data_IF_886780968741
#
_entry.id   IF_886780968741
#
_cell.length_a   1.000
_cell.length_b   1.000
_cell.length_c   1.000
_cell.angle_alpha   90.00
_cell.angle_beta   90.00
_cell.angle_gamma   90.00
#
_symmetry.space_group_name_H-M   'P 1'
#
loop_
_entity.id
_entity.type
_entity.pdbx_description
1 polymer ?
#
# COMPACT_ATOMS: atom_id res chain seq x y z
N UNK A 1 -1.98 11.88 13.30
CA UNK A 1 -2.60 11.07 12.29
C UNK A 1 -1.85 10.07 12.46
N UNK A 2 -2.27 8.97 11.60
CA UNK A 2 -1.40 7.81 11.66
C UNK A 2 -0.53 7.61 10.51
N UNK A 3 0.60 7.50 10.59
CA UNK A 3 1.79 7.56 9.75
C UNK A 3 2.72 6.32 10.40
N UNK A 4 2.83 5.70 8.61
CA UNK A 4 4.09 4.06 8.46
C UNK A 4 5.32 5.02 7.95
N UNK A 5 6.56 4.67 8.75
CA UNK A 5 7.95 5.34 8.15
C UNK A 5 8.37 3.77 8.76
N UNK A 6 9.57 3.51 8.05
CA UNK A 6 10.43 2.20 8.07
C UNK A 6 9.76 1.46 9.04
N UNK A 7 8.83 0.77 8.54
CA UNK A 7 8.02 -0.31 9.21
C UNK A 7 7.70 -0.25 10.93
N UNK A 8 7.98 1.46 11.15
CA UNK A 8 6.52 1.96 12.58
C UNK A 8 5.53 2.51 12.20
N UNK A 9 4.31 1.73 12.63
CA UNK A 9 3.26 2.91 12.84
C UNK A 9 3.32 3.35 13.78
N UNK A 10 3.30 5.02 13.69
CA UNK A 10 3.15 6.07 14.45
C UNK A 10 1.94 6.62 14.74
N UNK A 11 1.61 6.59 16.14
CA UNK A 11 0.18 7.67 16.24
C UNK A 11 0.17 8.85 17.04
N UNK A 12 -0.77 9.79 16.75
CA UNK A 12 -0.54 11.16 17.28
C UNK A 12 -0.90 10.81 18.68
N UNK A 13 -1.08 10.17 19.55
CA UNK A 13 -1.30 9.87 20.84
C UNK A 13 0.22 9.56 21.29
N UNK A 14 1.09 9.58 20.60
CA UNK A 14 2.71 8.96 20.77
C UNK A 14 3.08 7.46 20.95
N UNK A 15 1.75 6.74 20.15
CA UNK A 15 2.07 5.18 20.06
C UNK A 15 3.20 4.92 18.90
N UNK A 16 3.75 4.08 19.28
CA UNK A 16 4.51 3.77 17.98
C UNK A 16 4.24 1.96 17.79
N UNK A 17 4.39 1.38 17.01
CA UNK A 17 4.28 -0.31 16.77
C UNK A 17 5.36 -0.63 15.48
N UNK A 18 6.24 -1.26 16.14
CA UNK A 18 7.00 -1.90 14.73
C UNK A 18 6.25 -3.22 14.02
N UNK A 19 6.31 -2.59 12.94
CA UNK A 19 5.75 -3.95 11.84
C UNK A 19 6.85 -4.78 11.46
N UNK A 20 6.05 -5.97 10.81
CA UNK A 20 7.07 -7.08 10.02
C UNK A 20 7.19 -6.40 8.48
N UNK A 21 6.00 -5.85 7.95
CA UNK A 21 5.56 -5.69 6.97
C UNK A 21 5.90 -3.87 6.30
N UNK A 22 5.63 -3.23 5.55
CA UNK A 22 5.39 -1.91 5.36
C UNK A 22 3.87 -1.78 5.00
N UNK A 23 3.18 -2.39 4.84
CA UNK A 23 1.52 -2.23 5.17
C UNK A 23 1.13 -2.46 6.10
N UNK A 24 -0.40 -2.24 5.75
CA UNK A 24 -1.59 -2.99 6.57
C UNK A 24 -2.49 -3.58 5.95
N UNK A 25 -3.32 -4.18 6.03
CA UNK A 25 -4.75 -4.69 4.99
C UNK A 25 -5.61 -5.00 6.19
N UNK A 26 -6.95 -5.26 5.90
CA UNK A 26 -8.20 -5.23 6.73
C UNK A 26 -8.92 -6.36 5.52
N UNK A 27 -9.21 -7.61 6.19
CA UNK A 27 -10.33 -8.60 6.06
C UNK A 27 -11.42 -7.94 6.10
N UNK A 28 -12.09 -8.79 4.93
CA UNK A 28 -13.59 -8.44 5.21
C UNK A 28 -14.33 -8.79 6.34
N UNK A 29 -13.87 -9.71 7.41
CA UNK A 29 -14.32 -9.98 8.90
C UNK A 29 -13.75 -9.16 9.71
N UNK A 30 -13.17 -7.94 9.19
CA UNK A 30 -12.67 -6.49 9.53
C UNK A 30 -11.42 -6.43 10.73
N UNK A 31 -11.22 -7.75 10.90
CA UNK A 31 -9.76 -7.60 11.52
C UNK A 31 -8.47 -7.09 10.80
N UNK A 32 -7.42 -6.54 11.38
CA UNK A 32 -6.27 -5.56 10.63
C UNK A 32 -4.97 -6.83 10.71
N UNK A 33 -4.51 -6.84 9.86
CA UNK A 33 -3.25 -7.96 9.59
C UNK A 33 -2.51 -6.11 8.96
N UNK A 34 -1.13 -7.40 8.83
CA UNK A 34 0.20 -6.67 7.90
C UNK A 34 0.15 -7.48 6.91
N UNK A 35 0.35 -6.42 5.73
CA UNK A 35 0.89 -7.02 4.62
C UNK A 35 2.21 -7.89 4.13
N UNK A 36 1.93 -9.20 3.75
CA UNK A 36 3.30 -9.73 3.11
C UNK A 36 3.39 -10.23 1.93
N UNK A 37 2.14 -9.91 1.12
CA UNK A 37 2.06 -10.45 0.28
C UNK A 37 2.32 -9.39 -1.10
N UNK A 38 3.11 -9.54 -2.27
CA UNK A 38 3.40 -9.10 -3.77
C UNK A 38 2.19 -7.84 -3.57
N UNK A 39 2.64 -6.45 -4.35
CA UNK A 39 1.88 -5.73 -4.47
C UNK A 39 1.17 -5.36 -5.76
N UNK A 40 -0.08 -5.87 -5.97
CA UNK A 40 -0.66 -5.86 -7.46
C UNK A 40 -0.44 -4.68 -8.13
N UNK A 41 -0.44 -3.51 -7.48
CA UNK A 41 -0.25 -2.36 -8.81
C UNK A 41 1.10 -1.53 -7.56
N UNK A 42 2.08 -1.55 -8.22
CA UNK A 42 3.19 -1.35 -7.63
C UNK A 42 4.16 -0.05 -8.75
N UNK A 43 4.94 0.68 -7.51
CA UNK A 43 5.96 1.18 -8.36
C UNK A 43 7.16 0.43 -8.79
N UNK A 44 8.40 0.95 -10.28
CA UNK A 44 9.24 0.06 -10.17
C UNK A 44 10.29 1.37 -10.49
N UNK A 45 11.29 1.76 -10.56
CA UNK A 45 12.87 2.72 -10.60
C UNK A 45 13.88 2.17 -11.67
N UNK A 46 13.29 2.03 -13.33
CA UNK A 46 14.24 1.64 -13.74
C UNK A 46 15.53 2.51 -14.40
N UNK A 47 16.80 2.00 -14.38
CA UNK A 47 18.09 1.94 -14.78
C UNK A 47 18.01 2.33 -16.01
N UNK A 48 17.73 3.08 -17.14
CA UNK A 48 17.89 2.93 -18.88
C UNK A 48 19.74 3.32 -18.94
N UNK A 49 20.49 2.40 -18.97
CA UNK A 49 21.71 2.53 -19.44
C UNK A 49 21.18 3.13 -21.15
N UNK A 50 21.32 4.72 -21.60
CA UNK A 50 21.48 4.71 -23.13
C UNK A 50 22.75 4.40 -23.51
N UNK A 51 22.82 3.29 -24.11
CA UNK A 51 23.71 2.84 -25.24
C UNK A 51 23.21 1.63 -25.90
N UNK A 52 22.35 2.06 -27.19
CA UNK A 52 22.42 1.11 -28.33
C UNK A 52 21.90 2.51 -29.64
N UNK A 53 23.02 2.95 -29.86
CA UNK A 53 23.31 3.23 -31.58
C UNK A 53 24.05 3.73 -31.79
N UNK A 54 25.13 3.59 -32.52
CA UNK A 54 26.09 4.02 -33.45
C UNK A 54 27.32 5.37 -32.99
N UNK A 55 28.16 4.72 -33.03
CA UNK A 55 29.44 5.05 -32.99
C UNK A 55 30.05 6.31 -33.09
N UNK A 56 30.80 6.64 -31.70
CA UNK A 56 32.13 7.05 -31.86
C UNK A 56 32.33 7.84 -30.28
N UNK A 57 33.68 8.24 -30.13
CA UNK A 57 34.19 8.47 -28.73
C UNK A 57 33.80 10.03 -28.22
N UNK A 58 33.16 10.27 -27.14
CA UNK A 58 33.34 11.38 -26.40
C UNK A 58 32.83 10.93 -24.88
N UNK A 59 33.63 11.48 -24.18
CA UNK A 59 33.90 11.16 -22.55
C UNK A 59 32.75 12.09 -22.16
N UNK A 60 31.71 11.49 -21.84
CA UNK A 60 30.30 12.61 -21.17
C UNK A 60 30.07 11.65 -19.73
N UNK A 61 29.73 12.36 -19.18
CA UNK A 61 29.39 11.79 -17.47
C UNK A 61 28.01 11.38 -17.98
N UNK A 62 27.74 9.65 -17.77
CA UNK A 62 26.85 8.92 -17.92
C UNK A 62 25.90 9.54 -17.14
N UNK A 63 25.16 10.01 -17.23
CA UNK A 63 23.63 10.74 -16.68
C UNK A 63 22.76 9.56 -16.91
N UNK A 64 22.84 8.88 -15.59
CA UNK A 64 22.18 7.84 -15.22
C UNK A 64 20.39 8.41 -15.40
N UNK A 65 19.48 8.27 -15.91
CA UNK A 65 18.44 8.65 -16.02
C UNK A 65 17.43 7.73 -15.48
N UNK A 66 17.20 7.84 -14.56
CA UNK A 66 15.90 7.13 -13.91
C UNK A 66 14.27 6.89 -14.55
N UNK A 67 13.73 6.24 -14.86
CA UNK A 67 12.73 6.23 -15.18
C UNK A 67 11.51 5.38 -14.18
N UNK A 68 10.92 6.46 -13.46
CA UNK A 68 9.80 6.11 -12.82
C UNK A 68 8.67 5.24 -13.86
N UNK A 69 8.37 4.05 -13.39
CA UNK A 69 7.12 3.42 -14.24
C UNK A 69 6.57 2.27 -13.36
N UNK A 70 4.76 2.72 -13.60
CA UNK A 70 4.29 1.87 -13.18
C UNK A 70 3.90 0.60 -13.29
N UNK A 71 3.72 -0.23 -12.10
CA UNK A 71 3.37 -1.89 -12.78
C UNK A 71 2.54 -2.45 -12.35
N UNK A 72 1.16 -2.30 -13.33
CA UNK A 72 -0.22 -3.09 -13.48
C UNK A 72 -0.24 -4.71 -13.55
N UNK A 73 0.21 -5.61 -12.87
CA UNK A 73 0.76 -7.02 -13.53
C UNK A 73 -1.15 -7.65 -13.90
N UNK A 74 -1.99 -7.21 -13.22
CA UNK A 74 -3.31 -7.52 -13.63
C UNK A 74 -3.81 -6.72 -14.59
N UNK A 75 -3.44 -5.59 -15.40
CA UNK A 75 -4.12 -4.88 -16.05
C UNK A 75 -5.61 -4.20 -15.48
N UNK A 76 -5.41 -3.75 -14.44
CA UNK A 76 -6.55 -2.93 -13.66
C UNK A 76 -6.79 -1.91 -14.87
N UNK A 77 -7.96 -1.63 -14.81
CA UNK A 77 -8.70 -0.52 -15.22
C UNK A 77 -8.63 1.24 -13.77
N UNK A 78 -8.78 2.11 -14.43
CA UNK A 78 -9.33 2.79 -13.53
C UNK A 78 -10.29 2.90 -12.70
N UNK A 79 -11.12 2.12 -13.14
CA UNK A 79 -11.98 2.17 -12.42
C UNK A 79 -12.69 1.26 -11.88
N UNK A 80 -11.86 0.09 -11.66
CA UNK A 80 -11.73 -1.14 -10.79
C UNK A 80 -10.48 -0.77 -9.92
N UNK A 81 -9.50 0.07 -10.13
CA UNK A 81 -8.87 0.70 -8.74
C UNK A 81 -9.65 1.52 -7.57
N UNK A 82 -10.52 1.99 -8.59
CA UNK A 82 -11.41 3.05 -7.91
C UNK A 82 -12.26 2.25 -7.05
N UNK A 83 -13.34 1.55 -7.53
CA UNK A 83 -14.07 0.17 -6.80
C UNK A 83 -12.98 -0.15 -5.62
N UNK A 84 -12.05 -0.85 -5.81
CA UNK A 84 -10.82 -1.30 -5.05
C UNK A 84 -10.67 -0.54 -3.59
N UNK A 85 -10.42 0.70 -3.81
CA UNK A 85 -10.20 1.33 -2.99
C UNK A 85 -11.69 2.06 -2.07
N UNK A 86 -12.52 2.54 -3.02
CA UNK A 86 -14.02 2.01 -2.08
C UNK A 86 -14.59 1.11 -1.56
N UNK A 87 -14.24 -0.19 -1.68
CA UNK A 87 -14.50 -1.52 -0.68
C UNK A 87 -13.60 -1.22 0.29
N UNK A 88 -12.05 -0.95 0.08
CA UNK A 88 -11.44 -1.10 0.91
C UNK A 88 -11.55 0.11 2.36
N UNK A 89 -11.91 1.44 1.56
CA UNK A 89 -12.79 2.43 2.41
C UNK A 89 -13.73 2.04 3.35
N UNK A 90 -14.60 1.23 2.92
CA UNK A 90 -15.73 0.73 3.28
C UNK A 90 -16.10 0.02 4.27
N UNK A 91 -14.49 -1.04 4.61
CA UNK A 91 -13.82 -2.34 5.83
C UNK A 91 -13.54 -1.21 6.53
N UNK A 92 -13.03 -0.35 6.57
CA UNK A 92 -12.50 0.66 7.65
C UNK A 92 -13.67 1.50 8.38
N UNK A 93 -14.61 1.79 7.29
CA UNK A 93 -15.85 2.62 7.76
C UNK A 93 -16.53 1.62 8.89
N UNK A 94 -16.84 0.15 8.11
CA UNK A 94 -17.80 -0.70 9.41
C UNK A 94 -17.35 -1.03 10.38
N UNK A 95 -15.63 -0.84 10.16
CA UNK A 95 -14.99 -1.61 11.48
C UNK A 95 -14.89 -0.17 12.58
N UNK A 96 -15.06 0.90 12.04
CA UNK A 96 -15.21 2.38 13.06
C UNK A 96 -16.39 1.78 13.75
N UNK A 97 -17.54 1.74 12.98
CA UNK A 97 -18.65 2.00 13.28
C UNK A 97 -19.22 0.82 14.33
N UNK A 98 -18.36 -0.76 14.15
CA UNK A 98 -18.64 -1.78 14.73
C UNK A 98 -18.15 -1.32 16.38
N UNK A 99 -16.91 -0.85 16.32
CA UNK A 99 -16.30 -0.12 17.26
C UNK A 99 -17.05 0.74 18.22
N UNK A 100 -17.73 1.20 17.60
CA UNK A 100 -18.74 2.39 17.97
C UNK A 100 -20.09 1.83 18.75
N UNK A 101 -20.05 1.00 18.08
CA UNK A 101 -21.73 0.39 18.70
C UNK A 101 -21.32 -0.98 19.84
N UNK A 102 -19.98 -1.04 19.67
CA UNK A 102 -20.07 -2.51 20.61
C UNK A 102 -19.08 -2.37 21.77
N UNK A 103 -17.62 -1.54 21.77
CA UNK A 103 -16.57 -1.50 22.57
C UNK A 103 -15.34 -1.96 21.67
N UNK A 104 -14.13 -1.74 21.90
CA UNK A 104 -13.25 -2.29 20.83
C UNK A 104 -12.90 -3.48 21.68
N UNK A 105 -13.69 -4.16 23.07
CA UNK A 105 -12.84 -5.05 23.62
C UNK A 105 -14.60 -6.36 23.78
N UNK A 106 -15.04 -5.82 22.88
CA UNK A 106 -16.16 -7.19 22.24
C UNK A 106 -16.09 -7.78 20.89
N UNK A 107 -15.24 -8.92 21.14
CA UNK A 107 -15.69 -9.82 19.63
C UNK A 107 -16.60 -9.55 19.12
N UNK A 108 -17.97 -8.94 19.08
CA UNK A 108 -18.75 -8.53 18.38
C UNK A 108 -18.31 -8.01 17.25
N UNK A 109 -17.55 -6.55 17.37
CA UNK A 109 -16.96 -5.76 16.32
C UNK A 109 -16.19 -6.60 14.64
N UNK A 110 -16.17 -7.91 15.16
CA UNK A 110 -15.43 -8.98 14.28
C UNK A 110 -16.90 -9.69 13.15
N UNK A 111 -18.22 -9.46 13.83
CA UNK A 111 -18.92 -10.09 13.57
C UNK A 111 -20.19 -9.01 12.40
N UNK A 112 -20.48 -9.66 11.44
CA UNK A 112 -21.00 -9.22 10.55
C UNK A 112 -22.15 -9.61 11.02
N UNK A 113 -23.62 -8.70 11.24
CA UNK A 113 -25.11 -8.98 11.51
C UNK A 113 -25.19 -9.54 9.98
N UNK A 114 -25.59 -11.12 9.96
CA UNK A 114 -25.90 -11.38 8.75
C UNK A 114 -27.49 -11.71 8.51
#
# INVERSE_FOLDING_TARGET
MADIKRRILGFSTGKQIKLYGNSLSIGNDLQIGEGGAPNLLSFQEAVMNKNLSSSKEEESKTEVKKKAMVINSNNFSKEEIFELADYAIGLWMDLKDSIRRNGLDNPKIFKKDS
#
